data_IF_348733192183
#
_entry.id   IF_348733192183
#
_cell.length_a   1.000
_cell.length_b   1.000
_cell.length_c   1.000
_cell.angle_alpha   90.00
_cell.angle_beta   90.00
_cell.angle_gamma   90.00
#
_symmetry.space_group_name_H-M   'P 1'
#
loop_
_entity.id
_entity.type
_entity.pdbx_description
1 polymer ?
#
# COMPACT_ATOMS: atom_id res chain seq x y z
N UNK A 1 5.43 1.54 -11.30
CA UNK A 1 4.54 2.13 -10.36
C UNK A 1 3.37 1.95 -11.11
N UNK A 2 1.79 1.89 -10.25
CA UNK A 2 0.42 2.30 -10.28
C UNK A 2 0.21 2.67 -9.04
N UNK A 3 -0.78 3.60 -8.94
CA UNK A 3 -1.68 3.32 -7.83
C UNK A 3 -3.41 3.15 -7.71
N UNK A 4 -3.29 2.64 -6.60
CA UNK A 4 -5.03 2.36 -5.93
C UNK A 4 -4.99 2.30 -4.64
N UNK A 5 -6.64 2.47 -4.23
CA UNK A 5 -6.95 2.52 -2.78
C UNK A 5 -6.80 1.86 -1.94
N UNK A 6 -7.19 0.67 -2.64
CA UNK A 6 -7.37 -0.80 -1.78
C UNK A 6 -6.39 -2.02 -2.51
N UNK A 7 -7.41 -2.67 -3.51
CA UNK A 7 -6.44 -3.87 -4.31
C UNK A 7 -6.80 -3.80 -5.68
N UNK A 8 -6.36 -4.63 -6.43
CA UNK A 8 -6.11 -4.99 -7.71
C UNK A 8 -6.27 -6.16 -8.18
N UNK A 9 -6.95 -6.37 -9.55
CA UNK A 9 -7.15 -7.73 -10.15
C UNK A 9 -6.40 -7.57 -11.15
N UNK A 10 -5.53 -8.50 -11.09
CA UNK A 10 -4.08 -9.00 -11.73
C UNK A 10 -4.28 -9.05 -13.36
N UNK A 11 -5.44 -9.70 -13.98
CA UNK A 11 -5.47 -10.04 -14.73
C UNK A 11 -6.54 -9.29 -15.83
N UNK A 12 -6.89 -8.31 -15.03
CA UNK A 12 -7.92 -6.86 -16.03
C UNK A 12 -6.98 -5.49 -16.63
N UNK A 13 -6.88 -5.31 -17.45
CA UNK A 13 -6.65 -3.89 -17.57
C UNK A 13 -6.69 -2.93 -16.46
N UNK A 14 -6.14 -2.04 -16.11
CA UNK A 14 -5.72 -0.97 -15.10
C UNK A 14 -7.10 0.31 -15.11
N UNK A 15 -7.54 0.02 -16.58
CA UNK A 15 -8.43 1.07 -16.78
C UNK A 15 -9.99 0.31 -16.68
N UNK A 16 -10.16 -0.94 -16.31
CA UNK A 16 -10.74 -1.90 -16.26
C UNK A 16 -11.13 -2.85 -14.78
N UNK A 17 -10.68 -1.74 -14.20
CA UNK A 17 -10.45 -2.80 -12.35
C UNK A 17 -12.07 -2.41 -11.74
N UNK A 18 -12.22 -3.61 -11.69
CA UNK A 18 -13.92 -3.49 -10.51
C UNK A 18 -13.83 -2.29 -9.47
N UNK A 19 -14.96 -1.27 -9.14
CA UNK A 19 -15.12 -0.50 -8.52
C UNK A 19 -14.84 -1.12 -6.79
N UNK A 20 -15.57 -1.82 -6.88
CA UNK A 20 -15.27 -2.69 -5.58
C UNK A 20 -13.92 -3.22 -5.04
N UNK A 21 -13.11 -3.43 -5.75
CA UNK A 21 -11.65 -4.09 -5.81
C UNK A 21 -10.76 -2.79 -5.28
N UNK A 22 -10.97 -1.99 -6.14
CA UNK A 22 -9.73 -0.71 -6.01
C UNK A 22 -10.73 -0.14 -4.67
N UNK A 23 -11.68 0.09 -4.48
CA UNK A 23 -11.44 1.11 -2.99
C UNK A 23 -12.49 0.37 -1.89
N UNK A 24 -12.60 -1.08 -1.59
CA UNK A 24 -13.29 -1.34 -0.62
C UNK A 24 -12.36 -3.30 -0.11
N UNK A 25 -11.81 -3.70 -1.30
CA UNK A 25 -11.50 -4.71 -0.61
C UNK A 25 -10.16 -5.11 -0.42
N UNK A 26 -10.06 -5.63 1.21
CA UNK A 26 -8.70 -5.63 1.61
C UNK A 26 -7.80 -6.71 0.99
N UNK A 27 -6.34 -6.47 0.82
CA UNK A 27 -5.23 -7.36 1.24
C UNK A 27 -5.40 -8.83 1.87
N UNK A 28 -6.81 -9.53 1.74
CA UNK A 28 -6.61 -10.63 3.00
C UNK A 28 -5.85 -11.64 2.47
N UNK A 29 -5.20 -11.41 1.10
CA UNK A 29 -4.33 -12.29 0.43
C UNK A 29 -3.55 -11.34 -0.49
N UNK A 30 -2.23 -11.92 -0.65
CA UNK A 30 -1.89 -10.75 -2.13
C UNK A 30 -1.92 -11.16 -3.11
N UNK A 31 -2.49 -10.29 -4.19
CA UNK A 31 -2.77 -10.52 -5.29
C UNK A 31 -1.82 -11.21 -6.11
N UNK A 32 -1.43 -11.75 -7.48
CA UNK A 32 -0.50 -11.82 -8.08
C UNK A 32 0.11 -10.71 -8.40
N UNK A 33 1.18 -10.83 -9.38
CA UNK A 33 1.47 -9.42 -10.10
C UNK A 33 0.85 -8.84 -10.96
N UNK A 34 0.59 -7.90 -11.22
CA UNK A 34 -0.39 -7.64 -12.62
C UNK A 34 0.16 -7.46 -13.59
N UNK A 35 -0.57 -8.12 -14.99
CA UNK A 35 0.47 -8.18 -16.16
C UNK A 35 0.59 -7.18 -17.11
N UNK A 36 0.59 -5.84 -16.57
CA UNK A 36 1.04 -4.23 -16.84
C UNK A 36 3.20 -4.15 -16.38
N UNK A 37 2.84 -5.50 -15.58
CA UNK A 37 4.50 -5.76 -14.68
C UNK A 37 4.85 -4.09 -13.82
N UNK A 38 3.95 -3.36 -13.85
CA UNK A 38 3.86 -2.73 -12.78
C UNK A 38 4.01 -2.98 -11.45
N UNK A 39 4.53 -2.30 -10.65
CA UNK A 39 4.31 -2.69 -8.83
C UNK A 39 3.31 -1.50 -8.35
N UNK A 40 2.46 -2.52 -7.68
CA UNK A 40 1.40 -2.24 -7.44
C UNK A 40 1.69 -1.14 -6.04
N UNK A 41 0.98 0.11 -5.83
CA UNK A 41 0.90 0.91 -4.63
C UNK A 41 -0.46 1.06 -4.01
N UNK A 42 -0.69 0.55 -2.93
CA UNK A 42 -1.51 0.68 -1.96
C UNK A 42 -1.41 0.94 -0.53
N UNK A 43 -3.38 1.27 -0.20
CA UNK A 43 -3.68 1.39 1.26
C UNK A 43 -4.80 0.57 1.91
N UNK A 44 -5.60 0.68 2.33
CA UNK A 44 -6.78 0.71 2.62
C UNK A 44 -6.90 -0.48 3.69
N UNK A 45 -5.80 -1.73 4.11
CA UNK A 45 -5.26 -2.71 4.49
C UNK A 45 -4.35 -2.48 5.33
N UNK A 46 -4.95 -2.33 7.10
CA UNK A 46 -4.03 -1.48 7.97
C UNK A 46 -2.95 -2.61 7.93
N UNK A 47 -1.83 -2.53 8.24
CA UNK A 47 -0.76 -3.18 8.40
C UNK A 47 -0.63 -2.40 9.83
N UNK A 48 -1.23 -3.72 10.80
CA UNK A 48 -1.09 -3.36 12.23
C UNK A 48 0.59 -3.20 13.02
N UNK A 49 2.07 -4.12 12.22
CA UNK A 49 2.73 -3.70 13.07
C UNK A 49 3.47 -2.69 12.59
N UNK A 50 2.61 -1.63 12.13
CA UNK A 50 3.88 -0.42 11.93
C UNK A 50 4.29 -0.15 10.42
N UNK A 51 4.82 -1.64 9.78
CA UNK A 51 5.55 -2.08 8.81
C UNK A 51 4.88 -1.53 7.38
N UNK A 52 5.49 -1.17 6.94
CA UNK A 52 5.47 -1.09 5.06
C UNK A 52 5.04 -2.67 4.82
N UNK A 53 4.23 -2.99 3.89
CA UNK A 53 4.44 -4.19 3.37
C UNK A 53 4.91 -4.13 2.09
N UNK A 54 5.68 -5.27 2.22
CA UNK A 54 6.39 -4.92 0.79
C UNK A 54 6.86 -6.42 0.28
N UNK A 55 6.02 -6.78 -0.69
CA UNK A 55 6.04 -8.19 -1.82
C UNK A 55 6.36 -8.00 -2.86
N UNK A 56 7.40 -6.99 -3.24
CA UNK A 56 8.00 -6.69 -4.51
C UNK A 56 7.23 -6.58 -6.12
N UNK A 57 5.91 -6.89 -5.84
CA UNK A 57 4.82 -6.49 -6.86
C UNK A 57 3.87 -5.98 -5.97
N UNK A 58 3.59 -5.93 -4.76
CA UNK A 58 2.67 -4.75 -4.04
C UNK A 58 3.20 -3.91 -2.97
N UNK A 59 3.04 -3.08 -2.99
CA UNK A 59 3.86 -2.16 -1.66
C UNK A 59 2.41 -1.59 -0.68
N UNK A 60 1.94 -1.97 0.47
CA UNK A 60 1.04 -1.50 1.18
C UNK A 60 1.52 -0.51 2.06
N UNK A 61 1.46 0.97 1.86
CA UNK A 61 1.77 1.90 2.78
C UNK A 61 0.64 2.09 3.90
N UNK A 62 -0.60 1.82 4.30
CA UNK A 62 -1.58 2.18 5.41
C UNK A 62 -0.99 1.77 6.74
N UNK A 63 0.07 1.80 7.64
CA UNK A 63 0.57 1.38 8.58
C UNK A 63 -0.11 2.20 9.65
N UNK A 64 -1.38 2.15 9.65
CA UNK A 64 -2.42 2.14 10.54
C UNK A 64 -2.48 2.98 11.08
N UNK A 65 -2.50 4.32 10.38
CA UNK A 65 -2.04 5.81 11.20
C UNK A 65 -3.53 6.01 11.98
N UNK A 66 -4.91 5.69 10.96
CA UNK A 66 -6.40 5.95 12.06
C UNK A 66 -6.51 5.25 13.30
N UNK A 67 -5.51 4.29 13.71
CA UNK A 67 -5.67 3.15 14.75
C UNK A 67 -4.68 3.66 15.75
N UNK A 68 -3.98 4.73 15.55
CA UNK A 68 -2.62 5.14 16.26
C UNK A 68 -0.99 4.33 15.90
N UNK A 69 -1.34 3.53 14.86
CA UNK A 69 -0.15 3.60 14.01
C UNK A 69 0.78 4.96 13.36
N UNK A 70 1.07 4.57 12.18
CA UNK A 70 2.08 5.68 11.50
C UNK A 70 0.88 5.83 10.30
N UNK A 71 1.59 7.30 10.05
CA UNK A 71 1.55 8.12 8.70
C UNK A 71 2.54 7.56 7.83
N UNK A 72 2.43 6.89 6.41
CA UNK A 72 3.37 6.63 5.75
C UNK A 72 3.52 7.43 4.50
N UNK A 73 4.75 7.79 3.90
CA UNK A 73 4.94 8.11 2.78
C UNK A 73 6.20 7.65 1.78
N UNK A 74 5.87 6.95 1.10
CA UNK A 74 7.29 6.27 0.40
C UNK A 74 7.50 7.26 -0.90
N UNK A 75 9.13 7.34 -1.55
CA UNK A 75 9.19 7.40 -2.57
C UNK A 75 9.22 6.23 -3.33
N UNK A 76 8.73 6.11 -4.35
CA UNK A 76 8.97 4.56 -5.24
C UNK A 76 9.74 4.73 -6.72
N UNK A 77 10.90 5.95 -6.48
CA UNK A 77 11.48 5.57 -6.98
C UNK A 77 13.03 5.44 -6.24
N UNK A 78 13.12 5.33 -5.06
CA UNK A 78 14.70 5.25 -3.94
C UNK A 78 13.92 4.28 -3.18
N UNK A 79 12.61 3.80 -2.91
CA UNK A 79 12.40 3.43 -2.06
C UNK A 79 12.13 3.76 -0.62
N UNK A 80 12.21 4.55 -0.21
CA UNK A 80 12.70 5.28 0.85
C UNK A 80 11.16 5.37 1.51
N UNK A 81 10.73 5.22 2.97
CA UNK A 81 9.53 6.04 3.50
C UNK A 81 10.61 6.28 4.60
N UNK A 82 9.17 7.09 4.97
CA UNK A 82 9.20 8.14 6.24
C UNK A 82 7.90 8.33 6.82
N UNK A 83 8.02 8.03 8.25
CA UNK A 83 6.74 7.70 8.83
C UNK A 83 6.69 8.45 10.16
N UNK A 84 5.52 9.15 10.29
CA UNK A 84 5.23 10.01 11.10
C UNK A 84 3.69 9.41 12.49
N UNK A 85 3.81 10.16 13.72
CA UNK A 85 3.15 9.60 14.30
C UNK A 85 1.91 10.81 14.58
N UNK A 86 0.83 10.09 15.17
CA UNK A 86 -0.28 11.33 15.65
C UNK A 86 0.24 12.70 16.16
N UNK A 87 1.12 12.61 16.71
CA UNK A 87 1.89 13.86 17.57
C UNK A 87 2.99 14.25 16.19
N UNK A 88 3.05 13.95 15.13
CA UNK A 88 4.14 14.57 14.39
C UNK A 88 5.45 14.08 14.59
N UNK A 89 5.76 13.18 15.56
CA UNK A 89 7.02 12.45 15.93
C UNK A 89 7.61 11.86 14.64
N UNK A 90 8.42 11.80 13.89
CA UNK A 90 9.04 10.55 13.04
C UNK A 90 9.69 9.75 13.73
N UNK A 91 9.07 8.45 12.98
CA UNK A 91 9.85 7.43 13.21
C UNK A 91 11.41 7.25 13.03
N UNK A 92 12.10 6.84 13.73
CA UNK A 92 13.66 7.35 13.93
C UNK A 92 13.72 5.31 13.00
N UNK A 93 14.58 5.26 11.96
CA UNK A 93 14.93 4.01 11.62
C UNK A 93 15.95 3.71 12.39
N UNK A 94 15.76 1.98 13.04
CA UNK A 94 16.91 1.30 13.26
C UNK A 94 18.23 1.28 12.67
#
# INVERSE_FOLDING_TARGET
HFFVHANYQFDAPLNDQRELVRFWTHLEEIPPPHDSGKIAVVGHTPQATGEVLDCGHVICVDTCCFGGGWLTALDVKSGKTWQADLAGKMRVAD
#
